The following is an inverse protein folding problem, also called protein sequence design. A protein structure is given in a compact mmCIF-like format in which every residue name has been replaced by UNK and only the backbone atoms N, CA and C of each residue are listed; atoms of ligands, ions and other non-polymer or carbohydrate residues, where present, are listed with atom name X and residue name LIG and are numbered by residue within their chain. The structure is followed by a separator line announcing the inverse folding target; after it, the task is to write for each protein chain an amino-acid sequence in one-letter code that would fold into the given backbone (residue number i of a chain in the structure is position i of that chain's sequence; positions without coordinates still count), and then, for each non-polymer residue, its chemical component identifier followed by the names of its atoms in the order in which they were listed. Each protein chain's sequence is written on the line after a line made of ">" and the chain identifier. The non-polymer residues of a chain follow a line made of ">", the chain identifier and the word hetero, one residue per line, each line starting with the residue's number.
data_IF_408576142824
#
_entry.id   IF_408576142824
#
_cell.length_a   1.000
_cell.length_b   1.000
_cell.length_c   1.000
_cell.angle_alpha   90.00
_cell.angle_beta   90.00
_cell.angle_gamma   90.00
#
_symmetry.space_group_name_H-M   'P 1'
#
loop_
_entity.id
_entity.type
_entity.pdbx_description
1 polymer ?
#
# COMPACT_ATOMS: atom_id res chain seq x y z
N UNK A 1 22.86 16.26 -3.72
CA UNK A 1 21.73 15.22 -3.47
C UNK A 1 20.90 16.32 -4.72
N UNK A 2 20.92 15.32 -6.01
CA UNK A 2 20.28 15.85 -7.20
C UNK A 2 18.60 16.70 -6.63
N UNK A 3 17.87 17.29 -7.48
CA UNK A 3 16.89 18.05 -7.28
C UNK A 3 15.31 17.07 -7.36
N UNK A 4 15.63 15.97 -8.49
CA UNK A 4 14.49 14.77 -8.49
C UNK A 4 14.92 14.09 -6.84
N UNK A 5 15.75 13.78 -6.76
CA UNK A 5 15.99 12.86 -5.11
C UNK A 5 15.21 13.91 -4.19
N UNK A 6 15.20 15.24 -3.92
CA UNK A 6 14.97 15.80 -2.73
C UNK A 6 13.16 15.98 -3.32
N UNK A 7 12.76 15.82 -4.39
CA UNK A 7 11.32 15.99 -4.35
C UNK A 7 10.80 14.85 -4.12
N UNK A 8 11.32 13.49 -4.17
CA UNK A 8 11.04 12.61 -4.24
C UNK A 8 10.76 12.15 -2.48
N UNK A 9 12.13 12.75 -1.66
CA UNK A 9 12.02 12.46 -0.24
C UNK A 9 11.50 13.44 0.57
N UNK A 10 10.75 14.35 -0.09
CA UNK A 10 10.24 15.72 0.23
C UNK A 10 11.38 16.25 1.11
N UNK A 11 12.51 16.50 0.71
CA UNK A 11 13.71 16.95 1.71
C UNK A 11 14.22 16.30 2.81
N UNK A 12 13.76 15.04 3.00
CA UNK A 12 14.37 14.52 4.37
C UNK A 12 12.92 14.21 4.92
N UNK A 13 11.86 14.53 4.57
CA UNK A 13 10.81 14.22 5.81
C UNK A 13 9.52 13.19 5.50
N UNK A 14 10.37 12.38 4.75
CA UNK A 14 10.03 10.78 4.33
C UNK A 14 10.56 9.28 5.63
N UNK A 15 9.71 8.65 5.32
CA UNK A 15 11.07 7.95 6.51
C UNK A 15 11.93 6.94 5.77
N UNK A 16 12.14 6.37 4.43
CA UNK A 16 13.05 5.34 3.87
C UNK A 16 14.04 6.29 3.34
N UNK A 17 14.18 7.89 3.05
CA UNK A 17 15.45 8.26 2.97
C UNK A 17 15.72 9.38 3.77
N UNK A 18 15.08 9.24 5.21
CA UNK A 18 15.56 10.35 6.02
C UNK A 18 16.29 10.18 6.76
N UNK A 19 17.37 10.83 7.18
CA UNK A 19 18.41 11.03 7.82
C UNK A 19 18.26 10.63 9.56
N UNK A 20 19.23 9.72 9.69
CA UNK A 20 19.33 9.27 11.17
C UNK A 20 18.88 10.23 12.42
N UNK A 21 18.28 10.09 12.73
CA UNK A 21 17.97 10.83 14.39
C UNK A 21 16.66 10.64 15.12
N UNK A 22 16.56 11.72 15.99
CA UNK A 22 15.30 11.18 17.18
C UNK A 22 14.27 11.24 16.31
N UNK A 23 14.42 12.19 15.33
CA UNK A 23 12.52 11.86 14.45
C UNK A 23 12.37 10.93 13.49
N UNK A 24 13.60 10.34 12.62
CA UNK A 24 13.31 9.06 12.17
C UNK A 24 13.08 7.79 13.53
N UNK A 25 13.68 7.73 14.07
CA UNK A 25 13.91 6.72 15.33
C UNK A 25 11.96 7.12 16.20
N UNK A 26 11.55 7.98 15.96
CA UNK A 26 9.80 8.27 16.36
C UNK A 26 9.32 8.15 15.25
N UNK A 27 9.52 8.09 14.29
CA UNK A 27 8.16 7.56 13.02
C UNK A 27 8.58 6.28 12.62
N UNK A 28 9.70 5.57 12.90
CA UNK A 28 10.29 4.37 12.71
C UNK A 28 8.99 3.35 13.87
N UNK A 29 9.61 3.79 14.87
CA UNK A 29 8.82 3.41 16.37
C UNK A 29 7.08 3.47 15.88
N UNK A 30 6.31 4.29 15.28
CA UNK A 30 5.31 4.86 15.14
C UNK A 30 4.86 3.88 14.04
N UNK A 31 5.34 3.75 12.93
CA UNK A 31 5.03 2.99 11.75
C UNK A 31 4.63 1.78 12.11
N UNK A 32 5.42 1.02 13.34
CA UNK A 32 5.80 -0.17 13.82
C UNK A 32 4.80 -0.45 14.32
N UNK A 33 4.14 0.28 15.43
CA UNK A 33 3.56 0.40 16.64
C UNK A 33 1.40 0.27 15.99
N UNK A 34 1.83 1.12 14.38
CA UNK A 34 0.45 1.23 14.00
C UNK A 34 0.27 0.48 12.44
N UNK A 35 1.25 0.11 12.34
CA UNK A 35 0.77 -0.54 10.73
C UNK A 35 1.49 -1.60 10.97
N UNK A 36 2.96 -2.24 11.26
CA UNK A 36 3.65 -3.79 11.52
C UNK A 36 3.38 -4.68 12.78
N UNK A 37 2.27 -3.92 13.66
CA UNK A 37 2.03 -5.20 14.63
C UNK A 37 1.19 -6.06 14.48
N UNK A 38 1.40 -7.34 15.15
CA UNK A 38 0.50 -8.63 14.86
C UNK A 38 -0.90 -8.36 14.83
N UNK A 39 -1.35 -7.58 15.98
CA UNK A 39 -2.77 -7.41 15.91
C UNK A 39 -3.17 -6.61 15.02
N UNK A 40 -3.09 -6.00 14.21
CA UNK A 40 -3.22 -5.01 12.73
C UNK A 40 -2.88 -6.32 12.25
N UNK A 41 -1.76 -6.57 11.60
CA UNK A 41 -1.96 -7.59 10.71
C UNK A 41 -2.56 -8.80 10.54
N UNK A 42 -3.28 -9.22 11.77
CA UNK A 42 -3.84 -10.45 11.79
C UNK A 42 -5.64 -9.32 11.37
N UNK A 43 -5.87 -8.44 12.17
CA UNK A 43 -7.02 -7.60 11.70
C UNK A 43 -7.19 -7.53 10.22
N UNK A 44 -6.27 -7.70 9.33
CA UNK A 44 -6.13 -7.26 8.04
C UNK A 44 -6.22 -8.08 7.01
N UNK A 45 -6.00 -9.81 7.91
CA UNK A 45 -5.76 -10.75 7.19
C UNK A 45 -6.71 -11.34 6.45
N UNK A 46 -8.64 -10.97 6.94
CA UNK A 46 -9.49 -11.51 6.07
C UNK A 46 -9.69 -10.35 4.69
N UNK A 47 -9.17 -8.95 4.84
CA UNK A 47 -9.31 -8.43 3.85
C UNK A 47 -8.10 -8.83 2.97
N UNK A 48 -7.14 -9.04 3.10
CA UNK A 48 -5.89 -10.02 1.97
C UNK A 48 -6.52 -10.71 1.45
N UNK A 49 -7.21 -11.85 2.07
CA UNK A 49 -7.88 -13.25 1.74
C UNK A 49 -8.70 -12.69 0.54
N UNK A 50 -9.41 -11.72 0.73
CA UNK A 50 -10.27 -11.62 -0.20
C UNK A 50 -9.95 -10.90 -1.38
N UNK A 51 -9.50 -10.09 -1.47
CA UNK A 51 -8.51 -9.55 -2.38
C UNK A 51 -8.03 -10.62 -3.43
N UNK A 52 -7.10 -11.61 -2.64
CA UNK A 52 -6.54 -12.28 -3.75
C UNK A 52 -7.58 -13.27 -4.01
N UNK A 53 -8.74 -13.92 -3.82
CA UNK A 53 -9.86 -14.61 -3.88
C UNK A 53 -10.33 -13.78 -5.29
N UNK A 54 -10.63 -12.19 -5.28
CA UNK A 54 -10.54 -11.90 -6.01
C UNK A 54 -9.63 -11.88 -7.85
N UNK A 55 -8.68 -11.70 -7.37
CA UNK A 55 -7.41 -11.91 -8.07
C UNK A 55 -7.52 -12.87 -9.13
N UNK A 56 -7.75 -13.85 -7.96
CA UNK A 56 -7.89 -15.76 -8.54
C UNK A 56 -9.06 -15.49 -9.67
N UNK A 57 -10.21 -14.82 -9.16
CA UNK A 57 -11.51 -14.94 -9.92
C UNK A 57 -10.93 -14.10 -11.27
N UNK A 58 -10.64 -13.45 -11.67
CA UNK A 58 -10.17 -12.65 -12.56
C UNK A 58 -9.30 -12.56 -13.44
N UNK A 59 -8.49 -14.01 -12.69
CA UNK A 59 -7.46 -14.50 -13.94
C UNK A 59 -8.05 -16.01 -14.35
N UNK A 60 -9.36 -16.47 -13.38
CA UNK A 60 -10.21 -18.05 -14.39
C UNK A 60 -10.75 -17.84 -15.17
N UNK A 61 -11.49 -16.21 -15.25
CA UNK A 61 -12.16 -15.41 -16.04
C UNK A 61 -11.39 -15.16 -17.52
N UNK A 62 -9.89 -14.72 -17.04
CA UNK A 62 -9.43 -14.43 -18.61
C UNK A 62 -8.62 -15.63 -18.71
N UNK A 63 -8.46 -16.82 -18.22
CA UNK A 63 -7.78 -18.01 -18.74
C UNK A 63 -8.08 -18.69 -19.90
N UNK A 64 -9.31 -18.82 -20.74
CA UNK A 64 -9.17 -19.75 -22.10
C UNK A 64 -8.46 -19.17 -22.95
N UNK A 65 -7.46 -19.96 -22.92
CA UNK A 65 -6.52 -20.19 -24.15
C UNK A 65 -5.75 -19.57 -24.39
N UNK A 66 -5.13 -18.19 -23.27
CA UNK A 66 -4.43 -16.94 -23.38
C UNK A 66 -3.67 -16.77 -22.75
N UNK A 67 -1.94 -16.48 -23.55
CA UNK A 67 -0.73 -16.36 -22.50
C UNK A 67 -1.58 -15.03 -21.93
N UNK A 68 -1.47 -15.22 -20.18
CA UNK A 68 -1.59 -13.81 -19.72
C UNK A 68 -0.61 -13.68 -18.71
N UNK A 69 -0.49 -12.14 -18.41
CA UNK A 69 0.77 -11.44 -17.94
C UNK A 69 0.38 -11.25 -16.19
N UNK A 70 0.58 -11.58 -15.90
CA UNK A 70 0.35 -11.96 -14.25
C UNK A 70 0.88 -10.96 -13.35
N UNK A 71 1.75 -10.06 -14.02
CA UNK A 71 2.15 -8.75 -13.28
C UNK A 71 1.22 -8.24 -12.55
N UNK A 72 0.57 -7.82 -14.00
CA UNK A 72 -0.66 -6.58 -13.61
C UNK A 72 -2.12 -7.09 -12.73
N UNK A 73 -2.41 -8.67 -12.46
CA UNK A 73 -2.99 -9.54 -11.42
C UNK A 73 -2.23 -8.88 -10.31
N UNK A 74 -1.44 -9.41 -10.05
CA UNK A 74 -0.04 -9.34 -9.06
C UNK A 74 -0.01 -8.23 -8.28
N UNK A 75 -0.10 -6.74 -9.04
CA UNK A 75 0.16 -5.46 -8.52
C UNK A 75 -1.48 -5.46 -8.46
N UNK A 76 -2.22 -5.21 -8.77
CA UNK A 76 -3.48 -5.18 -8.21
C UNK A 76 -4.01 -5.60 -6.90
N UNK A 77 -3.63 -6.81 -6.80
CA UNK A 77 -3.80 -7.90 -5.66
C UNK A 77 -3.16 -7.30 -4.41
N UNK A 78 -1.92 -7.04 -4.52
CA UNK A 78 -0.99 -6.23 -3.59
C UNK A 78 -1.34 -5.18 -3.08
N UNK A 79 -1.44 -3.79 -4.34
CA UNK A 79 -1.75 -2.51 -4.10
C UNK A 79 -3.01 -2.74 -3.50
N UNK A 80 -3.95 -3.15 -3.22
CA UNK A 80 -5.37 -3.29 -2.84
C UNK A 80 -4.97 -3.69 -1.55
N UNK A 81 -4.49 -4.89 -1.23
CA UNK A 81 -4.25 -5.23 -0.04
C UNK A 81 -3.56 -4.20 0.90
N UNK A 82 -2.88 -3.38 0.43
CA UNK A 82 -2.05 -2.57 0.94
C UNK A 82 -2.93 -1.07 1.31
N UNK A 83 -3.71 -0.87 0.82
CA UNK A 83 -4.64 0.29 0.54
C UNK A 83 -5.60 -0.13 1.10
N UNK A 84 -6.07 -1.37 1.91
CA UNK A 84 -7.54 -1.83 2.69
C UNK A 84 -6.33 -1.50 4.44
N UNK A 85 -5.20 -1.81 4.02
CA UNK A 85 -4.37 -1.64 5.70
C UNK A 85 -4.51 -0.20 5.80
N UNK A 86 -4.17 0.66 4.81
CA UNK A 86 -3.65 1.77 5.07
C UNK A 86 -5.16 2.80 5.11
N UNK A 87 -6.34 2.59 4.28
CA UNK A 87 -7.50 3.42 4.21
C UNK A 87 -8.52 2.73 4.71
N UNK A 88 -8.70 1.43 4.76
CA UNK A 88 -9.97 0.43 5.23
C UNK A 88 -10.34 -0.03 3.97
N UNK A 89 -10.18 0.77 2.62
CA UNK A 89 -10.63 0.28 1.59
C UNK A 89 -10.25 -0.43 -0.25
N UNK A 90 -10.70 -1.39 -0.60
CA UNK A 90 -10.19 -1.32 -1.92
C UNK A 90 -10.66 -0.55 -3.05
N UNK A 91 -9.38 -0.13 -3.55
CA UNK A 91 -9.57 1.20 -4.49
C UNK A 91 -9.39 0.94 -5.39
N UNK A 92 -9.62 -0.55 -6.28
CA UNK A 92 -9.75 -1.07 -7.46
C UNK A 92 -10.87 -1.62 -7.68
N UNK A 93 -11.64 -1.34 -7.99
CA UNK A 93 -12.80 -1.85 -9.15
C UNK A 93 -12.67 -2.75 -10.23
N UNK A 94 -13.67 -4.00 -10.46
CA UNK A 94 -13.21 -5.04 -11.37
C UNK A 94 -12.65 -4.67 -12.67
N UNK A 95 -12.70 -3.59 -13.10
CA UNK A 95 -12.27 -3.16 -14.64
C UNK A 95 -11.24 -2.47 -15.08
N UNK A 96 -9.84 -3.23 -14.08
CA UNK A 96 -8.30 -3.05 -14.12
C UNK A 96 -7.85 -2.06 -15.13
N UNK A 97 -8.14 -0.59 -15.36
CA UNK A 97 -7.70 0.66 -15.58
C UNK A 97 -6.37 1.09 -14.89
N UNK A 98 -5.49 0.55 -14.39
CA UNK A 98 -4.61 1.56 -13.90
C UNK A 98 -3.91 2.03 -15.28
N UNK A 99 -4.04 3.52 -14.76
CA UNK A 99 -3.68 4.60 -16.25
C UNK A 99 -1.95 4.72 -15.77
N UNK A 100 -0.70 4.15 -16.22
CA UNK A 100 0.47 4.90 -16.50
C UNK A 100 1.18 5.71 -15.80
N UNK A 101 2.31 5.19 -15.06
CA UNK A 101 3.80 5.23 -14.53
C UNK A 101 3.05 6.46 -13.77
N UNK A 102 3.27 5.67 -12.69
CA UNK A 102 4.24 6.31 -11.28
C UNK A 102 4.15 7.96 -10.90
N UNK A 103 3.48 8.63 -11.31
CA UNK A 103 2.77 10.05 -11.09
C UNK A 103 1.39 10.20 -10.63
N UNK A 104 0.79 8.91 -11.56
CA UNK A 104 -0.73 9.15 -10.46
C UNK A 104 -1.20 8.38 -9.14
N UNK A 105 0.02 7.43 -8.62
CA UNK A 105 -0.40 6.76 -7.94
C UNK A 105 0.05 7.95 -6.49
N UNK A 106 0.97 9.10 -6.80
CA UNK A 106 1.08 10.40 -5.73
C UNK A 106 -0.29 11.08 -6.14
N UNK A 107 -0.96 11.27 -6.78
CA UNK A 107 -2.25 12.02 -7.49
C UNK A 107 -3.35 11.30 -6.64
N UNK A 108 -3.32 9.65 -6.83
CA UNK A 108 -4.51 8.86 -6.09
C UNK A 108 -3.94 8.58 -4.76
N UNK A 109 -2.77 8.42 -4.49
CA UNK A 109 -2.87 8.56 -3.26
C UNK A 109 -3.15 9.96 -2.01
N UNK A 110 -2.91 11.14 -2.64
CA UNK A 110 -3.29 12.46 -2.92
C UNK A 110 -4.89 12.81 -2.94
N UNK A 111 -5.51 12.37 -3.87
CA UNK A 111 -6.83 12.16 -3.82
C UNK A 111 -7.76 11.01 -3.08
N UNK A 112 -7.42 10.16 -2.85
CA UNK A 112 -7.38 9.07 -1.98
C UNK A 112 -7.80 10.14 -0.40
N UNK A 113 -6.51 10.25 0.28
CA UNK A 113 -5.67 11.11 1.49
C UNK A 113 -7.43 12.46 1.73
N UNK A 114 -7.84 13.45 0.02
CA UNK A 114 -8.56 14.32 0.31
C UNK A 114 -9.87 13.63 0.07
N UNK A 115 -10.01 12.42 -0.27
CA UNK A 115 -11.60 11.82 -0.22
C UNK A 115 -11.92 11.52 1.12
N UNK A 116 -10.76 10.89 1.87
CA UNK A 116 -11.41 10.39 2.97
C UNK A 116 -11.23 11.37 4.40
N UNK A 117 -11.08 13.06 4.15
CA UNK A 117 -10.63 13.70 4.72
C UNK A 117 -12.07 14.30 4.59
N UNK A 118 -12.96 14.10 3.76
CA UNK A 118 -14.03 14.89 3.40
C UNK A 118 -15.46 13.47 4.07
N UNK A 119 -14.93 11.75 3.94
CA UNK A 119 -15.75 11.06 4.62
C UNK A 119 -15.81 10.52 5.96
N UNK A 120 -15.02 11.59 7.05
CA UNK A 120 -14.94 11.16 8.17
C UNK A 120 -16.04 11.30 8.75
N UNK A 121 -17.28 12.01 8.10
CA UNK A 121 -18.79 11.80 8.91
C UNK A 121 -19.55 11.01 8.72
N UNK A 122 -19.23 10.02 7.84
CA UNK A 122 -20.00 8.56 7.46
C UNK A 122 -19.77 7.31 7.47
N UNK A 123 -18.50 6.60 7.96
CA UNK A 123 -18.35 5.22 7.62
C UNK A 123 -17.64 4.58 9.14
N UNK A 124 -18.63 3.47 9.58
CA UNK A 124 -18.30 2.43 10.26
C UNK A 124 -17.76 1.73 9.23
N UNK A 125 -16.12 1.50 9.54
CA UNK A 125 -15.45 1.15 8.68
C UNK A 125 -14.92 -0.44 9.34
N UNK A 126 -15.04 -1.32 8.96
CA UNK A 126 -14.91 -2.89 9.59
C UNK A 126 -13.97 -2.96 10.59
N UNK A 127 -12.46 -2.37 9.87
CA UNK A 127 -11.28 -2.57 10.78
C UNK A 127 -10.66 -1.17 10.55
N UNK A 128 -10.08 -1.61 11.83
CA UNK A 128 -9.07 0.30 12.38
C UNK A 128 -8.20 -0.33 11.45
N UNK A 129 -7.47 1.07 10.82
CA UNK A 129 -7.06 1.35 9.42
C UNK A 129 -5.63 2.54 9.78
N UNK A 130 -4.26 2.45 9.74
CA UNK A 130 -3.20 2.95 9.99
C UNK A 130 -3.19 4.32 9.46
N UNK A 131 -4.52 5.09 8.68
CA UNK A 131 -4.11 6.52 8.42
C UNK A 131 -5.24 7.05 9.78
N UNK A 132 -6.29 6.50 9.87
CA UNK A 132 -7.15 6.38 11.71
C UNK A 132 -6.07 6.88 12.57
N UNK A 133 -5.17 5.80 12.73
CA UNK A 133 -4.41 5.71 14.03
C UNK A 133 -2.95 6.99 13.83
N UNK A 134 -2.24 7.45 12.54
CA UNK A 134 -1.76 8.52 12.23
C UNK A 134 -2.30 10.24 12.71
N UNK A 135 -3.60 10.14 12.26
CA UNK A 135 -4.21 11.00 12.22
C UNK A 135 -4.31 11.50 13.77
N UNK A 136 -4.79 10.63 14.51
CA UNK A 136 -5.36 10.40 15.99
C UNK A 136 -3.88 11.05 16.70
N UNK A 137 -2.49 10.34 16.41
CA UNK A 137 -1.30 10.91 17.11
C UNK A 137 -0.76 12.22 16.25
N UNK A 138 -1.37 13.00 15.51
CA UNK A 138 -0.75 13.81 14.64
C UNK A 138 -0.20 14.86 15.45
N UNK A 139 -0.73 15.34 16.69
CA UNK A 139 -0.05 15.87 17.81
C UNK A 139 0.96 15.77 18.50
N UNK A 140 0.85 14.15 18.99
CA UNK A 140 2.13 13.31 19.82
C UNK A 140 3.46 13.81 19.02
N UNK A 141 3.49 13.18 17.87
CA UNK A 141 4.46 13.07 16.67
C UNK A 141 5.10 14.90 15.97
N UNK A 142 4.35 15.81 16.12
CA UNK A 142 4.48 17.04 15.15
C UNK A 142 4.06 16.36 14.03
N UNK A 143 2.92 15.59 12.91
CA UNK A 143 3.01 15.19 11.71
C UNK A 143 2.70 16.33 11.07
N UNK A 144 3.06 17.16 10.38
CA UNK A 144 3.26 17.64 9.00
C UNK A 144 2.28 16.61 7.63
N UNK A 145 0.92 17.32 7.04
CA UNK A 145 0.29 16.42 5.90
C UNK A 145 1.63 16.14 4.76
N UNK A 146 2.84 16.68 4.80
CA UNK A 146 3.52 16.44 3.75
C UNK A 146 4.41 15.01 4.64
N UNK A 147 4.32 14.78 6.15
CA UNK A 147 5.37 13.75 6.51
C UNK A 147 4.27 12.61 6.84
N UNK A 148 3.18 12.87 6.86
CA UNK A 148 1.63 11.85 6.92
C UNK A 148 1.80 10.97 5.29
N UNK A 149 1.82 11.86 4.34
CA UNK A 149 1.19 11.44 3.26
C UNK A 149 2.75 11.35 2.60
N UNK A 150 3.97 11.22 3.30
CA UNK A 150 5.07 10.83 2.05
C UNK A 150 5.25 9.16 3.27
N UNK A 151 5.45 9.03 4.66
CA UNK A 151 5.23 8.35 5.29
C UNK A 151 4.11 6.62 4.20
N UNK A 152 2.66 7.54 4.03
CA UNK A 152 1.68 6.55 3.57
C UNK A 152 2.69 6.36 2.17
N UNK A 153 3.21 6.41 1.20
CA UNK A 153 3.76 7.10 0.43
C UNK A 153 4.84 5.53 0.31
N UNK A 154 5.88 5.87 1.14
CA UNK A 154 6.90 4.74 1.41
C UNK A 154 6.26 3.79 1.32
N UNK A 155 4.97 3.31 2.24
CA UNK A 155 4.72 2.26 2.59
C UNK A 155 4.27 1.32 1.33
N UNK A 156 3.66 1.81 0.84
CA UNK A 156 2.75 1.67 -0.40
C UNK A 156 4.13 1.34 -1.55
N UNK A 157 4.91 2.24 -2.03
CA UNK A 157 5.57 1.95 -3.20
C UNK A 157 6.88 0.82 -2.39
N UNK A 158 7.35 1.03 -1.39
CA UNK A 158 8.09 -0.33 -0.60
C UNK A 158 7.64 -1.99 -0.53
N UNK A 159 5.91 -1.64 -0.20
CA UNK A 159 5.57 -2.55 0.27
C UNK A 159 5.07 -3.72 -1.41
N UNK A 160 4.47 -2.71 -2.37
CA UNK A 160 4.05 -3.26 -3.46
C UNK A 160 4.92 -3.97 -4.74
N UNK A 161 6.20 -2.68 -4.78
CA UNK A 161 7.11 -3.45 -5.86
C UNK A 161 7.75 -4.74 -5.33
N UNK A 162 8.50 -4.66 -4.26
CA UNK A 162 9.17 -5.96 -3.64
C UNK A 162 8.19 -7.67 -3.56
N UNK A 163 6.93 -7.60 -3.06
CA UNK A 163 5.71 -8.10 -3.01
C UNK A 163 5.55 -8.78 -4.84
N UNK A 164 5.44 -8.12 -5.22
CA UNK A 164 4.67 -8.50 -7.05
C UNK A 164 6.24 -9.22 -7.38
N UNK A 165 7.14 -8.85 -7.25
CA UNK A 165 8.53 -9.01 -7.69
C UNK A 165 9.01 -10.86 -7.04
N UNK A 166 9.02 -10.58 -5.52
CA UNK A 166 8.79 -12.27 -5.00
C UNK A 166 7.52 -13.24 -5.48
N UNK A 167 6.40 -12.41 -5.34
CA UNK A 167 4.93 -13.44 -5.98
C UNK A 167 5.38 -13.73 -7.53
N UNK A 168 5.95 -13.09 -8.09
CA UNK A 168 6.06 -13.39 -9.59
C UNK A 168 7.20 -14.94 -9.82
N UNK A 169 8.59 -14.36 -8.94
CA UNK A 169 9.23 -15.71 -8.76
C UNK A 169 9.00 -17.02 -8.07
N UNK A 170 8.05 -16.92 -7.17
CA UNK A 170 7.63 -17.86 -6.42
C UNK A 170 6.37 -18.83 -7.31
N UNK A 171 5.64 -17.95 -8.35
CA UNK A 171 5.15 -18.55 -9.64
C UNK A 171 5.70 -19.17 -11.06
N UNK A 172 6.90 -18.69 -11.00
CA UNK A 172 7.82 -18.88 -11.84
C UNK A 172 8.64 -20.43 -11.23
N UNK A 173 8.99 -20.82 -10.45
CA UNK A 173 9.69 -21.70 -9.58
C UNK A 173 8.67 -22.53 -9.30
N UNK A 174 7.57 -22.36 -8.76
CA UNK A 174 6.08 -23.37 -9.06
C UNK A 174 5.50 -24.22 -10.03
N UNK A 175 6.13 -23.67 -11.14
CA UNK A 175 5.40 -23.65 -12.56
C UNK A 175 6.70 -24.98 -13.43
N UNK A 176 8.08 -24.21 -12.60
CA UNK A 176 9.03 -24.95 -13.31
C UNK A 176 8.96 -26.43 -12.66
N UNK A 177 8.75 -26.48 -11.66
CA UNK A 177 8.97 -28.00 -9.95
C UNK A 177 7.50 -28.06 -10.02
N UNK A 178 6.69 -29.01 -10.31
CA UNK A 178 5.49 -29.14 -10.46
C UNK A 178 5.25 -30.52 -9.19
N UNK A 179 6.19 -30.83 -8.61
CA UNK A 179 6.36 -31.73 -7.55
C UNK A 179 6.37 -31.02 -6.49
N UNK A 180 6.43 -30.08 -6.08
CA UNK A 180 6.49 -28.97 -4.64
C UNK A 180 5.02 -28.87 -4.04
#
# INVERSE_FOLDING_TARGET
>A
MTIRIARFSRNGDDLTWADYGPRFVKLKKLCFVEFFLLKNLETHRQGKEKEISIMIKSIYSNSCGKVLVLKDYLWNAMFNSINIMIFGKSCVSSDGELDIEGRELKAILEAQFHAKELERENNNYAYPNFLDALLSRRKEYDLSNNTISGLLWDIVTAGVDTSVVASKWGMAELLRNPMV
#
